data_IF_369302779884
#
_entry.id   IF_369302779884
#
_cell.length_a   1.000
_cell.length_b   1.000
_cell.length_c   1.000
_cell.angle_alpha   90.00
_cell.angle_beta   90.00
_cell.angle_gamma   90.00
#
_symmetry.space_group_name_H-M   'P 1'
#
loop_
_entity.id
_entity.type
_entity.pdbx_description
1 polymer ?
#
# COMPACT_ATOMS: atom_id res chain seq x y z
N UNK A 1 1.87 26.00 -15.69
CA UNK A 1 2.67 25.69 -16.66
C UNK A 1 3.01 23.59 -15.91
N UNK A 2 2.81 22.93 -17.11
CA UNK A 2 2.96 21.40 -16.86
C UNK A 2 4.36 21.24 -16.67
N UNK A 3 4.63 20.05 -15.89
CA UNK A 3 6.18 19.69 -16.16
C UNK A 3 6.77 19.30 -17.09
N UNK A 4 6.40 18.60 -18.02
CA UNK A 4 6.60 18.46 -19.46
C UNK A 4 6.98 20.00 -20.65
N UNK A 5 5.97 20.66 -20.09
CA UNK A 5 6.49 22.38 -21.00
C UNK A 5 7.35 22.82 -20.29
N UNK A 6 7.83 22.81 -18.82
CA UNK A 6 8.98 23.08 -18.50
C UNK A 6 10.50 22.47 -18.74
N UNK A 7 10.18 20.72 -18.68
CA UNK A 7 11.41 20.31 -19.41
C UNK A 7 12.09 20.64 -21.25
N UNK A 8 10.73 20.63 -21.81
CA UNK A 8 10.88 21.26 -22.90
C UNK A 8 11.20 22.51 -22.78
N UNK A 9 10.99 23.31 -22.16
CA UNK A 9 11.58 25.14 -22.44
C UNK A 9 13.27 24.71 -21.78
N UNK A 10 13.32 24.05 -21.07
CA UNK A 10 15.09 23.49 -20.62
C UNK A 10 15.48 23.41 -21.48
N UNK A 11 15.13 22.14 -22.36
CA UNK A 11 15.98 21.77 -23.45
C UNK A 11 15.81 22.98 -24.62
N UNK A 12 15.56 23.34 -24.97
CA UNK A 12 15.07 24.39 -26.00
C UNK A 12 16.44 25.44 -25.13
N UNK A 13 16.14 26.30 -24.27
CA UNK A 13 16.90 26.95 -23.77
C UNK A 13 18.30 26.33 -23.67
N UNK A 14 18.84 24.86 -23.65
CA UNK A 14 20.00 24.18 -23.69
C UNK A 14 20.66 24.34 -24.95
N UNK A 15 19.67 23.97 -25.83
CA UNK A 15 20.26 23.78 -26.99
C UNK A 15 20.05 25.56 -27.75
N UNK A 16 19.73 26.19 -27.18
CA UNK A 16 19.85 27.61 -27.83
C UNK A 16 21.14 28.01 -27.85
N UNK A 17 21.58 28.01 -26.09
CA UNK A 17 22.78 28.08 -25.68
C UNK A 17 24.15 27.14 -26.30
N UNK A 18 23.82 26.19 -26.03
CA UNK A 18 25.15 25.05 -26.88
C UNK A 18 24.65 25.82 -28.37
N UNK A 19 24.21 25.96 -29.45
CA UNK A 19 24.13 26.63 -30.54
C UNK A 19 24.98 27.81 -30.88
N UNK A 20 24.39 28.79 -29.71
CA UNK A 20 25.17 29.93 -29.56
C UNK A 20 26.73 30.04 -29.69
N UNK A 21 27.24 29.57 -29.06
CA UNK A 21 29.02 29.42 -28.03
C UNK A 21 29.59 29.15 -29.65
N UNK A 22 29.52 28.72 -30.51
CA UNK A 22 30.06 28.28 -32.18
C UNK A 22 29.97 30.10 -33.04
N UNK A 23 28.74 30.52 -33.02
CA UNK A 23 28.50 31.71 -33.39
C UNK A 23 29.36 32.95 -32.88
N UNK A 24 29.82 33.00 -32.10
CA UNK A 24 30.59 34.06 -30.96
C UNK A 24 31.88 33.93 -31.54
N UNK A 25 32.33 32.72 -32.13
CA UNK A 25 34.09 32.48 -32.54
C UNK A 25 33.96 32.69 -34.12
N UNK A 26 32.68 33.08 -34.26
CA UNK A 26 32.71 33.27 -36.32
C UNK A 26 33.32 34.84 -36.02
N UNK A 27 34.21 35.12 -37.47
CA UNK A 27 34.47 36.55 -37.87
C UNK A 27 33.64 37.39 -37.48
N UNK A 28 32.59 37.68 -36.54
CA UNK A 28 31.66 39.14 -36.36
C UNK A 28 32.74 39.86 -36.18
N UNK A 29 32.42 41.34 -36.00
CA UNK A 29 33.46 42.06 -35.88
C UNK A 29 32.48 43.50 -35.37
N UNK A 30 32.17 43.23 -34.00
CA UNK A 30 31.07 44.29 -33.60
C UNK A 30 31.71 45.69 -33.14
N UNK A 31 31.04 46.94 -33.88
CA UNK A 31 31.42 48.14 -33.29
C UNK A 31 31.06 48.43 -31.74
N UNK A 32 31.57 49.89 -31.60
CA UNK A 32 31.87 50.38 -30.39
C UNK A 32 30.52 49.93 -29.05
N UNK A 33 29.46 50.32 -29.70
CA UNK A 33 28.00 50.30 -29.25
C UNK A 33 27.59 49.16 -28.86
N UNK A 34 27.58 48.30 -29.80
CA UNK A 34 27.28 46.87 -29.55
C UNK A 34 28.01 46.22 -29.00
N UNK A 35 29.78 46.10 -28.37
CA UNK A 35 30.40 45.55 -27.47
C UNK A 35 30.25 46.16 -26.07
N UNK A 36 29.41 47.00 -26.24
CA UNK A 36 29.10 47.72 -24.54
C UNK A 36 27.69 47.10 -24.65
N UNK A 37 26.77 46.88 -25.72
CA UNK A 37 25.40 46.15 -25.70
C UNK A 37 25.72 44.69 -25.22
N UNK A 38 26.63 44.00 -25.83
CA UNK A 38 26.85 42.60 -25.53
C UNK A 38 27.66 42.44 -23.92
N UNK A 39 28.13 43.40 -23.70
CA UNK A 39 28.90 43.42 -22.11
C UNK A 39 27.73 43.38 -21.30
N UNK A 40 26.98 44.54 -21.59
CA UNK A 40 25.45 44.64 -20.46
C UNK A 40 24.81 43.58 -20.62
N UNK A 41 24.73 42.53 -21.86
CA UNK A 41 23.80 41.40 -21.76
C UNK A 41 24.36 40.16 -21.24
N UNK A 42 25.78 40.14 -21.39
CA UNK A 42 26.35 39.03 -20.31
C UNK A 42 26.44 39.18 -19.00
N UNK A 43 26.61 40.54 -18.46
CA UNK A 43 26.62 41.32 -16.86
C UNK A 43 25.15 40.53 -16.60
N UNK A 44 23.87 40.61 -17.60
CA UNK A 44 22.57 40.35 -16.90
C UNK A 44 22.35 38.94 -17.06
N UNK A 45 22.77 38.16 -17.83
CA UNK A 45 22.78 36.65 -17.83
C UNK A 45 22.97 36.17 -16.96
N UNK A 46 24.29 36.36 -16.30
CA UNK A 46 24.80 35.73 -14.79
C UNK A 46 23.70 35.89 -14.02
N UNK A 47 23.22 37.10 -13.29
CA UNK A 47 22.35 36.92 -12.69
C UNK A 47 20.56 36.34 -12.90
N UNK A 48 20.25 35.98 -13.97
CA UNK A 48 19.46 35.82 -14.70
C UNK A 48 19.46 34.13 -14.46
N UNK A 49 20.65 33.75 -14.93
CA UNK A 49 21.08 32.00 -14.67
C UNK A 49 21.13 31.65 -13.00
N UNK A 50 21.57 32.71 -12.35
CA UNK A 50 21.98 32.15 -11.00
C UNK A 50 20.01 32.61 -10.32
N UNK A 51 19.49 32.60 -10.47
CA UNK A 51 17.86 33.04 -10.34
C UNK A 51 17.33 31.97 -11.00
N UNK A 52 17.30 31.36 -12.13
CA UNK A 52 17.07 29.78 -12.37
C UNK A 52 17.25 29.16 -12.00
N UNK A 53 18.47 28.76 -11.19
CA UNK A 53 19.55 27.66 -10.71
C UNK A 53 18.60 27.90 -9.01
N UNK A 54 18.50 29.24 -8.53
CA UNK A 54 17.85 29.05 -7.31
C UNK A 54 16.33 28.19 -7.17
N UNK A 55 15.68 29.03 -8.62
CA UNK A 55 14.25 28.09 -8.75
C UNK A 55 14.79 26.73 -9.29
N UNK A 56 15.33 26.08 -9.22
CA UNK A 56 15.87 24.84 -9.67
C UNK A 56 15.67 24.08 -8.40
N UNK A 57 17.14 24.91 -7.72
CA UNK A 57 17.48 23.98 -6.04
C UNK A 57 15.90 24.31 -5.14
N UNK A 58 15.42 25.09 -5.39
CA UNK A 58 14.36 25.15 -4.55
C UNK A 58 12.91 24.19 -5.10
N UNK A 59 13.04 23.64 -6.09
CA UNK A 59 11.82 22.74 -6.85
C UNK A 59 12.38 21.79 -6.45
N UNK A 60 13.99 21.54 -6.06
CA UNK A 60 14.76 20.04 -5.86
C UNK A 60 14.33 19.77 -4.65
N UNK A 61 14.59 20.50 -4.18
CA UNK A 61 14.31 20.41 -2.54
C UNK A 61 12.78 20.30 -1.76
N UNK A 62 11.84 20.90 -2.65
CA UNK A 62 10.30 20.56 -2.85
C UNK A 62 10.34 18.94 -3.20
N UNK A 63 10.97 18.28 -3.76
CA UNK A 63 10.57 17.18 -4.61
C UNK A 63 11.48 16.05 -3.76
N UNK A 64 12.69 16.64 -2.27
CA UNK A 64 13.27 15.77 -1.35
C UNK A 64 11.92 15.07 -0.74
N UNK A 65 12.37 13.87 -0.54
CA UNK A 65 11.67 13.23 0.41
C UNK A 65 11.57 13.45 2.00
N UNK A 66 10.47 14.29 2.32
CA UNK A 66 10.58 14.35 3.81
C UNK A 66 10.93 13.71 5.09
N UNK A 67 11.53 13.92 6.35
CA UNK A 67 12.02 13.14 7.56
C UNK A 67 10.95 12.08 7.64
N UNK A 68 9.47 12.21 7.43
CA UNK A 68 8.47 11.96 7.31
C UNK A 68 8.25 10.61 6.63
N UNK A 69 9.08 10.70 5.34
CA UNK A 69 8.59 9.75 4.16
C UNK A 69 9.96 8.77 4.72
N UNK A 70 11.03 9.65 4.85
CA UNK A 70 12.12 8.56 5.14
C UNK A 70 11.91 7.38 6.51
N UNK A 71 11.15 8.24 7.43
CA UNK A 71 11.19 7.33 8.50
C UNK A 71 9.83 6.43 8.49
N UNK A 72 8.76 6.32 7.12
CA UNK A 72 7.64 6.01 6.66
C UNK A 72 8.42 4.09 6.28
N UNK A 73 9.55 4.19 5.34
CA UNK A 73 10.16 3.50 4.60
C UNK A 73 11.10 2.53 5.76
N UNK A 74 11.43 3.45 6.50
CA UNK A 74 12.37 2.71 7.24
C UNK A 74 11.50 1.89 8.22
N UNK A 75 10.26 2.01 8.41
CA UNK A 75 9.22 1.36 9.30
C UNK A 75 9.32 -0.08 8.32
N UNK A 76 8.69 0.35 7.16
CA UNK A 76 8.26 -1.18 5.85
C UNK A 76 9.42 -1.59 6.04
N UNK A 77 11.26 -1.35 6.05
CA UNK A 77 11.68 -2.02 6.08
C UNK A 77 12.05 -2.95 7.28
N UNK A 78 12.10 -1.75 8.39
CA UNK A 78 12.29 -2.46 9.56
C UNK A 78 10.95 -3.84 9.94
N UNK A 79 9.99 -4.09 9.09
CA UNK A 79 9.19 -4.84 9.65
C UNK A 79 9.56 -6.59 9.87
N UNK A 80 9.18 -7.04 10.85
CA UNK A 80 9.68 -8.87 11.07
C UNK A 80 8.20 -9.55 10.29
N UNK A 81 8.17 -10.72 9.18
CA UNK A 81 7.19 -10.77 8.73
C UNK A 81 7.11 -12.14 9.85
N UNK A 82 7.68 -12.67 10.81
CA UNK A 82 7.20 -13.81 11.69
C UNK A 82 6.67 -13.12 12.49
N UNK A 83 6.57 -12.35 13.08
CA UNK A 83 5.67 -11.80 14.54
C UNK A 83 4.28 -10.75 13.97
N UNK A 84 4.26 -10.02 12.48
CA UNK A 84 3.45 -8.92 12.61
C UNK A 84 2.33 -9.34 11.13
N UNK A 85 2.89 -10.12 10.61
CA UNK A 85 2.32 -10.87 9.41
C UNK A 85 0.16 -11.08 9.54
N UNK A 86 -0.08 -10.40 8.60
CA UNK A 86 -1.78 -10.17 8.80
C UNK A 86 -1.98 -10.68 7.33
N UNK A 87 -2.27 -11.99 7.42
CA UNK A 87 -2.93 -12.88 5.93
C UNK A 87 -3.99 -11.93 5.55
N UNK A 88 -5.39 -11.34 6.39
CA UNK A 88 -6.25 -10.15 5.90
C UNK A 88 -5.76 -9.00 5.32
N UNK A 89 -4.76 -8.45 5.71
CA UNK A 89 -4.12 -7.26 5.55
C UNK A 89 -3.62 -7.21 4.30
N UNK A 90 -2.47 -8.56 3.88
CA UNK A 90 -2.33 -9.12 2.91
C UNK A 90 -3.47 -9.32 1.40
N UNK A 91 -3.85 -9.75 1.92
CA UNK A 91 -4.91 -10.33 0.77
C UNK A 91 -5.76 -8.68 0.23
N UNK A 92 -6.41 -8.15 1.23
CA UNK A 92 -7.16 -7.11 0.66
C UNK A 92 -5.97 -6.17 0.28
N UNK A 93 -5.06 -5.98 0.03
CA UNK A 93 -3.84 -5.26 -1.06
C UNK A 93 -3.55 -6.00 -2.14
N UNK A 94 -3.43 -7.65 -2.01
CA UNK A 94 -3.09 -7.79 -3.27
C UNK A 94 -4.20 -7.66 -4.19
N UNK A 95 -5.67 -8.32 -3.65
CA UNK A 95 -6.71 -7.86 -4.40
C UNK A 95 -7.00 -6.53 -5.31
N UNK A 96 -7.04 -5.56 -4.50
CA UNK A 96 -6.57 -4.22 -4.56
C UNK A 96 -5.56 -3.66 -5.75
N UNK A 97 -4.17 -3.94 -5.66
CA UNK A 97 -3.55 -3.66 -6.17
C UNK A 97 -3.16 -4.80 -7.75
N UNK A 98 -4.16 -5.67 -7.56
CA UNK A 98 -3.99 -6.34 -9.27
C UNK A 98 -5.57 -6.10 -9.80
N UNK A 99 -6.30 -6.18 -8.89
CA UNK A 99 -7.98 -5.23 -9.55
C UNK A 99 -8.23 -4.17 -9.81
N UNK A 100 -7.40 -3.55 -8.97
CA UNK A 100 -7.73 -1.45 -8.92
C UNK A 100 -9.04 -1.81 -8.05
N UNK A 101 -9.71 -0.73 -7.61
CA UNK A 101 -10.74 -0.46 -7.13
C UNK A 101 -12.01 -0.68 -7.63
N UNK A 102 -13.08 -1.50 -7.02
CA UNK A 102 -14.21 -1.28 -7.90
C UNK A 102 -15.27 -0.36 -8.38
N UNK A 103 -15.91 -0.52 -9.97
CA UNK A 103 -15.75 0.76 -9.90
C UNK A 103 -17.64 0.64 -10.59
N UNK A 104 -18.51 1.08 -9.68
CA UNK A 104 -19.88 1.44 -10.13
C UNK A 104 -20.40 2.40 -10.88
N UNK A 105 -21.27 2.01 -11.74
CA UNK A 105 -22.21 3.05 -12.63
C UNK A 105 -22.60 4.11 -12.22
N UNK A 106 -22.95 3.50 -10.95
CA UNK A 106 -23.88 4.82 -9.97
C UNK A 106 -22.85 5.54 -8.67
N UNK A 107 -21.29 5.31 -9.12
CA UNK A 107 -20.90 6.40 -8.86
C UNK A 107 -20.53 7.79 -8.72
N UNK A 108 -20.96 8.96 -7.63
CA UNK A 108 -20.87 9.87 -8.12
C UNK A 108 -19.76 10.06 -8.90
N UNK A 109 -19.68 11.38 -9.75
CA UNK A 109 -18.46 11.88 -10.39
C UNK A 109 -16.92 12.26 -9.61
N UNK A 110 -17.37 12.74 -8.10
CA UNK A 110 -15.68 12.87 -6.89
C UNK A 110 -15.13 11.40 -6.72
N UNK A 111 -16.61 10.29 -6.96
CA UNK A 111 -15.65 9.10 -6.78
C UNK A 111 -15.50 8.37 -7.76
N UNK A 112 -15.73 8.77 -8.84
CA UNK A 112 -15.10 8.22 -9.99
C UNK A 112 -13.62 8.59 -10.34
N UNK A 113 -13.37 10.02 -10.39
CA UNK A 113 -12.18 10.42 -10.06
C UNK A 113 -11.18 10.33 -9.18
N UNK A 114 -11.69 10.18 -7.86
CA UNK A 114 -10.78 9.12 -6.95
C UNK A 114 -10.37 7.66 -7.41
N UNK A 115 -11.32 7.05 -7.48
CA UNK A 115 -11.47 5.45 -7.65
C UNK A 115 -10.13 5.35 -9.61
N UNK A 116 -10.34 6.59 -9.92
CA UNK A 116 -9.43 6.70 -11.14
C UNK A 116 -7.71 7.34 -10.76
N UNK A 117 -7.69 7.75 -9.54
CA UNK A 117 -6.58 7.89 -8.91
C UNK A 117 -6.26 6.71 -8.75
N UNK A 118 -6.83 6.47 -7.90
CA UNK A 118 -6.57 5.20 -7.12
C UNK A 118 -6.04 3.68 -8.52
N UNK A 119 -6.59 3.71 -9.29
CA UNK A 119 -6.11 2.56 -10.19
C UNK A 119 -4.82 3.38 -10.62
N UNK A 120 -4.52 4.20 -11.13
CA UNK A 120 -3.09 4.49 -11.21
C UNK A 120 -1.91 4.51 -10.56
N UNK A 121 -2.37 4.49 -9.27
CA UNK A 121 -1.54 4.06 -7.95
C UNK A 121 -1.34 2.46 -7.94
N UNK A 122 -2.78 1.56 -7.84
CA UNK A 122 -2.36 0.42 -8.26
C UNK A 122 -1.79 -0.25 -9.25
N UNK A 123 -1.72 0.38 -10.64
CA UNK A 123 -1.16 0.35 -12.11
C UNK A 123 0.77 0.23 -12.12
N UNK A 124 1.00 1.74 -11.39
CA UNK A 124 2.39 1.52 -10.96
C UNK A 124 2.75 0.48 -10.35
N UNK A 125 2.09 0.31 -8.66
CA UNK A 125 2.56 -1.16 -8.12
C UNK A 125 3.16 -2.13 -9.33
N UNK A 126 1.92 -2.62 -9.31
CA UNK A 126 1.35 -3.80 -10.63
C UNK A 126 2.96 -3.66 -11.46
N UNK A 127 3.71 -2.88 -11.93
CA UNK A 127 4.23 -2.11 -12.66
C UNK A 127 6.12 -2.52 -12.28
N UNK A 128 6.12 -2.42 -11.11
CA UNK A 128 6.84 -2.96 -10.00
C UNK A 128 7.63 -4.34 -9.71
N UNK A 129 8.85 -4.91 -9.24
CA UNK A 129 8.94 -5.41 -8.68
C UNK A 129 8.12 -6.50 -7.99
N UNK A 130 8.31 -7.72 -8.33
CA UNK A 130 7.32 -9.16 -7.06
C UNK A 130 7.92 -8.74 -5.79
N UNK A 131 8.87 -8.52 -5.01
CA UNK A 131 9.41 -8.42 -4.15
C UNK A 131 9.22 -6.81 -3.45
N UNK A 132 8.87 -6.10 -4.08
CA UNK A 132 8.19 -4.86 -3.90
C UNK A 132 6.85 -4.75 -3.29
N UNK A 133 6.26 -5.35 -4.34
CA UNK A 133 4.52 -5.65 -4.47
C UNK A 133 4.48 -6.22 -3.27
N UNK A 134 5.31 -7.50 -2.97
CA UNK A 134 4.98 -8.17 -1.09
C UNK A 134 5.64 -7.17 0.26
N UNK A 135 6.39 -6.62 -0.09
CA UNK A 135 6.77 -5.49 1.47
C UNK A 135 5.85 -4.87 1.06
N UNK A 136 4.62 -4.17 -0.16
CA UNK A 136 4.16 -3.16 0.08
C UNK A 136 2.95 -3.93 0.45
N UNK A 137 2.75 -4.70 0.21
CA UNK A 137 1.46 -5.41 1.03
C UNK A 137 1.31 -5.90 2.39
N UNK A 138 2.19 -6.06 2.56
CA UNK A 138 2.50 -7.23 4.00
C UNK A 138 2.79 -6.13 4.85
N UNK A 139 3.13 -4.40 4.38
CA UNK A 139 3.00 -3.33 5.31
C UNK A 139 2.56 -2.26 5.47
N UNK A 140 1.51 -2.28 4.80
CA UNK A 140 0.80 -0.62 4.37
C UNK A 140 -0.56 -1.46 4.41
N UNK A 141 -1.73 -0.75 4.90
CA UNK A 141 -3.09 -0.88 5.02
C UNK A 141 -3.20 -0.04 4.17
N UNK A 142 -4.24 -0.32 2.82
CA UNK A 142 -5.09 0.06 1.96
C UNK A 142 -5.19 1.45 1.91
N UNK A 143 -6.04 2.14 2.67
CA UNK A 143 -6.47 3.43 3.51
C UNK A 143 -5.40 4.18 3.53
N UNK A 144 -4.10 3.53 3.77
CA UNK A 144 -3.11 4.36 4.11
C UNK A 144 -2.67 5.03 2.64
N UNK A 145 -2.49 4.45 1.55
CA UNK A 145 -1.58 4.89 0.63
C UNK A 145 -2.72 4.62 -0.48
N UNK A 146 -3.78 4.20 -0.90
CA UNK A 146 -4.53 4.41 -2.04
C UNK A 146 -4.80 5.44 -2.48
N UNK A 147 -5.62 6.21 -1.45
CA UNK A 147 -6.05 7.67 -2.20
C UNK A 147 -5.00 9.16 -1.80
N UNK A 148 -4.40 9.93 -2.66
CA UNK A 148 -4.03 10.96 -2.96
C UNK A 148 -3.74 12.07 -2.08
N UNK A 149 -5.01 11.86 -1.13
CA UNK A 149 -5.48 12.37 -0.02
C UNK A 149 -4.57 12.27 1.05
N UNK A 150 -4.53 11.22 1.18
CA UNK A 150 -3.67 10.59 2.69
C UNK A 150 -2.39 10.11 2.45
N UNK A 151 -1.75 9.65 0.69
CA UNK A 151 -0.28 9.72 1.09
C UNK A 151 -0.21 10.31 -0.44
N UNK A 152 0.81 11.69 -0.29
CA UNK A 152 1.18 12.61 -1.57
C UNK A 152 1.72 11.52 -2.34
N UNK A 153 1.32 12.02 -3.92
CA UNK A 153 1.88 10.90 -5.06
C UNK A 153 3.57 10.97 -4.86
N UNK A 154 4.25 11.97 -4.19
CA UNK A 154 5.34 12.30 -3.96
C UNK A 154 6.11 11.62 -3.17
N UNK A 155 5.57 10.83 -2.30
CA UNK A 155 5.35 10.05 -1.01
C UNK A 155 5.72 9.05 -1.58
N UNK A 156 4.51 8.13 -2.05
CA UNK A 156 4.21 7.34 -3.00
C UNK A 156 5.00 6.93 -4.15
N UNK A 157 5.69 7.65 -4.70
CA UNK A 157 6.96 7.61 -5.75
C UNK A 157 8.36 7.44 -5.35
N UNK A 158 8.23 8.28 -4.04
CA UNK A 158 9.23 8.07 -3.48
C UNK A 158 9.46 6.02 -2.18
N UNK A 159 8.58 5.92 -1.82
CA UNK A 159 8.35 4.88 -1.23
C UNK A 159 8.83 3.53 -2.12
N UNK A 160 8.50 3.62 -4.09
CA UNK A 160 8.45 2.69 -4.87
C UNK A 160 9.78 2.82 -5.23
N UNK A 161 10.25 3.73 -5.42
CA UNK A 161 11.99 3.77 -4.99
C UNK A 161 12.95 3.37 -4.06
N UNK A 162 12.42 3.72 -2.75
CA UNK A 162 13.54 3.31 -1.88
C UNK A 162 13.65 2.18 -1.34
N UNK A 163 12.33 1.32 -1.50
CA UNK A 163 12.09 -0.17 -1.15
C UNK A 163 12.31 -1.16 -2.28
N UNK A 164 13.07 -1.11 -3.14
CA UNK A 164 13.29 -1.59 -4.02
C UNK A 164 14.26 -2.87 -3.91
N UNK A 165 14.61 -2.63 -2.61
CA UNK A 165 15.75 -3.75 -2.01
C UNK A 165 14.89 -5.22 -2.45
N UNK A 166 15.53 -6.67 -3.01
CA UNK A 166 15.20 -7.61 -2.98
C UNK A 166 15.17 -8.64 -1.57
N UNK A 167 14.32 -9.31 -1.39
CA UNK A 167 13.72 -10.27 -0.23
C UNK A 167 15.01 -11.20 -0.34
N UNK A 168 15.81 -11.77 0.81
CA UNK A 168 17.53 -12.90 0.81
C UNK A 168 16.26 -14.27 0.49
N UNK A 169 15.19 -13.73 1.03
CA UNK A 169 14.85 -15.28 1.06
C UNK A 169 12.68 -14.93 1.14
N UNK A 170 12.25 -15.04 0.73
CA UNK A 170 10.64 -15.11 0.54
C UNK A 170 10.31 -15.81 1.99
N UNK A 171 9.78 -15.45 3.35
CA UNK A 171 8.94 -16.19 4.27
C UNK A 171 8.13 -17.15 3.56
N UNK A 172 8.10 -18.50 4.44
CA UNK A 172 7.18 -19.62 3.74
C UNK A 172 5.77 -19.32 4.46
N UNK A 173 5.35 -18.73 5.31
CA UNK A 173 4.06 -18.52 5.61
C UNK A 173 3.47 -17.59 4.55
N UNK A 174 4.31 -16.54 3.71
CA UNK A 174 4.12 -15.57 2.46
C UNK A 174 3.90 -16.32 1.25
N UNK A 175 4.51 -17.01 1.17
CA UNK A 175 4.16 -17.97 -0.22
C UNK A 175 3.02 -19.12 -0.32
N UNK A 176 2.78 -20.02 1.09
CA UNK A 176 1.83 -20.20 1.44
C UNK A 176 0.48 -19.44 1.42
N UNK A 177 0.27 -18.35 1.82
CA UNK A 177 -0.84 -17.24 1.61
C UNK A 177 -0.66 -17.13 0.33
N UNK A 178 0.21 -16.41 -0.92
CA UNK A 178 0.25 -16.25 -2.38
C UNK A 178 -0.42 -17.29 -2.96
N UNK A 179 0.15 -19.12 -2.59
CA UNK A 179 -0.50 -20.17 -3.32
C UNK A 179 -2.21 -20.24 -2.95
N UNK A 180 -2.60 -20.20 -1.83
CA UNK A 180 -4.06 -19.87 -1.18
C UNK A 180 -4.30 -18.84 -2.22
N UNK A 181 -3.90 -17.56 -1.92
CA UNK A 181 -5.27 -16.61 -3.10
C UNK A 181 -4.69 -16.63 -4.16
N UNK A 182 -4.34 -17.40 -4.95
CA UNK A 182 -3.77 -17.84 -6.41
C UNK A 182 -5.04 -18.69 -6.65
N UNK A 183 -5.91 -19.72 -6.15
CA UNK A 183 -6.84 -20.16 -6.34
C UNK A 183 -8.59 -19.33 -6.02
N UNK A 184 -8.50 -18.15 -5.05
CA UNK A 184 -9.34 -18.18 -4.56
C UNK A 184 -9.58 -16.63 -5.64
N UNK A 185 -11.35 -16.44 -5.19
CA UNK A 185 -11.89 -15.01 -5.68
C UNK A 185 -11.16 -13.84 -4.84
N UNK A 186 -11.13 -12.51 -5.33
CA UNK A 186 -11.84 -12.58 -6.58
C UNK A 186 -10.09 -12.54 -7.79
N UNK A 187 -9.02 -13.24 -7.17
CA UNK A 187 -7.31 -13.54 -7.52
C UNK A 187 -7.01 -14.67 -8.75
N UNK A 188 -7.93 -15.61 -8.68
CA UNK A 188 -8.09 -16.78 -9.35
C UNK A 188 -8.02 -16.70 -10.65
N UNK A 189 -9.02 -15.32 -11.34
CA UNK A 189 -9.18 -15.17 -12.75
C UNK A 189 -8.07 -13.97 -13.31
N UNK A 190 -7.23 -13.40 -12.37
CA UNK A 190 -6.64 -12.42 -12.40
C UNK A 190 -5.15 -13.40 -13.21
N UNK A 191 -4.88 -13.00 -14.50
CA UNK A 191 -3.25 -13.15 -15.26
C UNK A 191 -2.76 -12.52 -14.65
N UNK A 192 -2.37 -11.32 -14.48
CA UNK A 192 -1.03 -10.34 -13.75
C UNK A 192 -0.74 -11.03 -12.23
N UNK A 193 -2.23 -11.35 -11.72
CA UNK A 193 -2.01 -12.24 -10.14
C UNK A 193 -0.99 -13.52 -10.34
N UNK A 194 -1.70 -14.04 -11.77
CA UNK A 194 -0.89 -15.78 -11.55
C UNK A 194 0.32 -15.79 -12.30
N UNK A 195 0.63 -14.75 -12.85
CA UNK A 195 2.34 -14.48 -13.42
C UNK A 195 3.60 -13.89 -12.18
N UNK A 196 2.13 -13.12 -11.52
CA UNK A 196 3.61 -13.15 -10.33
C UNK A 196 3.96 -13.91 -9.51
N UNK A 197 2.85 -14.64 -8.62
CA UNK A 197 3.24 -16.26 -8.39
C UNK A 197 3.91 -16.97 -8.74
N UNK A 198 3.67 -17.64 -10.19
CA UNK A 198 4.79 -18.23 -10.86
C UNK A 198 6.30 -17.89 -10.67
N UNK A 199 6.25 -16.30 -10.93
CA UNK A 199 7.65 -15.74 -11.03
C UNK A 199 8.54 -16.21 -9.33
N UNK A 200 7.54 -15.70 -8.01
CA UNK A 200 7.94 -16.17 -7.30
C UNK A 200 8.24 -17.56 -6.76
N UNK A 201 7.47 -18.39 -7.52
CA UNK A 201 7.95 -19.75 -7.23
C UNK A 201 9.45 -20.24 -8.18
N UNK A 202 9.79 -19.94 -8.62
CA UNK A 202 11.11 -19.62 -9.44
C UNK A 202 11.92 -19.35 -8.83
N UNK A 203 11.93 -17.99 -8.53
CA UNK A 203 12.59 -17.68 -7.43
C UNK A 203 13.09 -18.61 -6.30
N UNK A 204 11.89 -19.01 -5.98
CA UNK A 204 12.37 -20.21 -4.61
C UNK A 204 13.08 -21.45 -5.45
N UNK A 205 12.52 -21.41 -5.56
CA UNK A 205 13.11 -23.14 -6.54
C UNK A 205 14.73 -22.67 -7.22
N UNK A 206 15.56 -21.78 -7.49
CA UNK A 206 16.79 -21.31 -7.34
C UNK A 206 17.15 -21.49 -6.27
N UNK A 207 17.12 -20.82 -5.34
CA UNK A 207 17.41 -20.93 -4.43
C UNK A 207 17.60 -22.17 -3.40
N UNK A 208 16.43 -22.88 -3.48
CA UNK A 208 16.89 -24.18 -3.16
C UNK A 208 17.36 -25.18 -3.65
N UNK A 209 17.96 -24.87 -4.94
CA UNK A 209 18.82 -25.91 -5.92
C UNK A 209 20.52 -25.39 -5.81
N UNK A 210 20.84 -23.84 -5.41
CA UNK A 210 21.83 -23.65 -5.25
C UNK A 210 21.85 -24.23 -3.37
N UNK A 211 21.08 -23.91 -2.46
CA UNK A 211 21.47 -24.05 -1.37
C UNK A 211 21.69 -25.68 -1.33
N UNK A 212 20.67 -26.70 -1.86
CA UNK A 212 20.92 -28.06 -1.96
C UNK A 212 22.21 -28.17 -2.72
N UNK A 213 23.20 -27.57 -3.63
CA UNK A 213 24.40 -27.33 -4.03
C UNK A 213 25.33 -27.43 -3.16
N UNK A 214 24.90 -26.23 -2.34
CA UNK A 214 26.12 -25.93 -1.07
C UNK A 214 26.00 -27.08 -0.05
N UNK A 215 24.66 -27.92 0.45
CA UNK A 215 24.63 -28.60 1.24
C UNK A 215 25.43 -30.39 0.81
N UNK A 216 25.12 -30.52 -0.71
CA UNK A 216 26.25 -31.45 -1.21
C UNK A 216 27.94 -31.74 -1.25
N UNK A 217 28.15 -30.64 -0.39
CA UNK A 217 29.31 -30.27 -0.19
C UNK A 217 30.12 -31.18 1.25
N UNK A 218 28.81 -31.03 2.35
CA UNK A 218 28.66 -30.91 4.00
C UNK A 218 28.21 -32.05 4.01
N UNK A 219 28.66 -32.92 4.25
CA UNK A 219 27.81 -34.15 5.35
C UNK A 219 27.35 -35.33 4.55
N UNK A 220 28.21 -36.57 4.02
CA UNK A 220 28.07 -37.72 4.63
C UNK A 220 27.41 -38.14 5.60
N UNK A 221 26.85 -38.78 6.15
CA UNK A 221 26.14 -39.43 7.28
C UNK A 221 24.85 -38.72 8.31
N UNK A 222 23.85 -39.90 7.88
CA UNK A 222 22.66 -40.36 8.67
C UNK A 222 21.89 -39.47 9.09
N UNK A 223 20.42 -39.45 9.24
CA UNK A 223 19.58 -40.92 8.76
C UNK A 223 18.13 -40.96 9.09
N UNK A 224 17.29 -41.30 8.02
CA UNK A 224 15.96 -41.92 8.06
C UNK A 224 14.75 -41.12 8.22
N UNK A 225 13.32 -41.22 8.07
CA UNK A 225 12.38 -40.23 8.21
C UNK A 225 10.96 -41.03 8.27
N UNK A 226 10.24 -40.14 8.71
CA UNK A 226 8.38 -40.86 8.82
C UNK A 226 7.99 -39.96 7.11
N UNK A 227 6.77 -40.29 6.77
CA UNK A 227 5.57 -39.92 5.73
C UNK A 227 4.78 -39.49 6.70
N UNK A 228 3.83 -38.39 6.12
CA UNK A 228 2.71 -38.17 5.96
C UNK A 228 2.19 -37.66 4.77
N UNK A 229 1.53 -38.37 3.65
CA UNK A 229 0.19 -37.71 2.73
C UNK A 229 -0.76 -38.03 3.51
N UNK A 230 -1.98 -37.06 3.21
CA UNK A 230 -3.22 -37.32 2.56
C UNK A 230 -4.24 -35.97 2.21
N UNK A 231 -4.31 -35.92 1.27
CA UNK A 231 -5.74 -35.84 0.08
C UNK A 231 -6.58 -34.69 0.28
N UNK A 232 -6.63 -33.94 -0.38
CA UNK A 232 -7.84 -33.09 -1.30
C UNK A 232 -9.46 -32.67 -0.45
N UNK A 233 -9.59 -31.62 -1.03
CA UNK A 233 -10.99 -31.10 -1.60
C UNK A 233 -11.62 -29.74 -1.79
N UNK A 234 -11.80 -29.29 -2.56
CA UNK A 234 -12.49 -28.05 -3.05
C UNK A 234 -13.62 -27.38 -1.96
N UNK A 235 -13.61 -27.67 -1.02
CA UNK A 235 -15.15 -27.53 -0.16
C UNK A 235 -14.96 -26.17 0.57
N UNK A 236 -13.84 -25.43 0.23
CA UNK A 236 -13.22 -24.60 1.17
C UNK A 236 -13.71 -23.39 1.36
N UNK A 237 -14.46 -22.42 0.40
CA UNK A 237 -14.79 -21.08 0.59
C UNK A 237 -16.18 -21.20 1.36
N UNK A 238 -16.49 -21.96 1.38
CA UNK A 238 -18.14 -21.74 2.90
C UNK A 238 -17.20 -22.48 4.24
N UNK A 239 -16.39 -23.03 3.85
CA UNK A 239 -15.56 -23.54 5.07
C UNK A 239 -14.52 -22.18 5.64
N UNK A 240 -14.32 -21.58 5.18
CA UNK A 240 -13.72 -20.42 5.83
C UNK A 240 -14.23 -19.19 6.54
N UNK A 241 -15.56 -19.15 6.43
CA UNK A 241 -16.28 -18.50 7.25
C UNK A 241 -16.86 -19.35 8.20
N UNK A 242 -17.27 -20.71 8.74
CA UNK A 242 -17.30 -21.87 9.14
C UNK A 242 -16.04 -22.10 9.99
N UNK A 243 -14.78 -22.11 9.33
CA UNK A 243 -13.46 -22.28 10.32
C UNK A 243 -12.79 -21.15 11.19
N UNK A 244 -13.47 -19.47 10.58
CA UNK A 244 -13.40 -18.54 11.48
C UNK A 244 -14.81 -19.25 12.56
N UNK A 245 -15.94 -19.77 12.59
CA UNK A 245 -16.94 -20.19 13.34
C UNK A 245 -15.92 -21.44 14.12
N UNK A 246 -15.06 -21.79 13.56
CA UNK A 246 -13.87 -22.98 14.60
C UNK A 246 -12.97 -22.51 15.34
N UNK A 247 -12.97 -20.95 14.86
CA UNK A 247 -12.45 -19.95 15.92
C UNK A 247 -13.33 -19.01 16.91
N UNK A 248 -14.42 -19.69 16.62
CA UNK A 248 -15.63 -18.71 17.34
C UNK A 248 -15.75 -19.48 18.73
N UNK A 249 -14.76 -18.99 20.14
CA UNK A 249 -14.95 -19.93 21.06
C UNK A 249 -16.41 -19.19 21.58
N UNK A 250 -17.23 -18.66 21.27
CA UNK A 250 -18.78 -18.75 21.82
C UNK A 250 -19.02 -17.92 20.27
N UNK A 251 -20.34 -18.01 20.51
CA UNK A 251 -21.62 -17.48 19.27
C UNK A 251 -22.94 -16.94 20.24
N UNK A 252 -23.17 -15.79 20.32
CA UNK A 252 -24.58 -15.08 20.97
C UNK A 252 -25.52 -15.13 20.32
N UNK A 253 -26.82 -15.54 20.67
CA UNK A 253 -27.89 -15.29 20.05
C UNK A 253 -29.06 -15.13 20.90
N UNK A 254 -30.23 -14.13 20.76
CA UNK A 254 -31.60 -13.97 21.36
C UNK A 254 -30.93 -12.66 23.07
N UNK A 255 -30.49 -12.13 22.30
CA UNK A 255 -29.94 -10.92 23.62
C UNK A 255 -31.59 -10.21 23.80
N UNK A 256 -31.83 -10.49 25.22
CA UNK A 256 -32.80 -9.72 25.99
C UNK A 256 -33.50 -8.19 25.58
N UNK A 257 -34.53 -8.00 24.86
CA UNK A 257 -34.52 -6.55 24.41
C UNK A 257 -34.27 -5.36 25.33
N UNK A 258 -34.78 -5.66 26.31
CA UNK A 258 -34.59 -4.71 27.67
C UNK A 258 -33.11 -4.37 28.11
N UNK A 259 -31.93 -5.06 27.74
CA UNK A 259 -30.62 -4.71 27.54
C UNK A 259 -29.73 -4.59 26.46
N UNK A 260 -30.52 -4.15 25.13
CA UNK A 260 -30.39 -3.54 23.82
C UNK A 260 -29.72 -1.83 24.31
N UNK A 261 -30.50 -0.96 25.03
CA UNK A 261 -29.98 0.59 25.05
C UNK A 261 -28.83 0.44 25.92
N UNK A 262 -28.66 -0.43 26.75
CA UNK A 262 -27.46 -0.63 27.48
C UNK A 262 -26.00 -0.45 26.81
N UNK A 263 -26.57 -2.16 25.84
CA UNK A 263 -25.17 -2.39 24.32
C UNK A 263 -24.68 -1.17 24.15
N UNK A 264 -26.12 -0.81 23.64
CA UNK A 264 -25.87 0.72 22.55
C UNK A 264 -25.06 1.84 22.75
N UNK A 265 -25.42 2.06 24.43
CA UNK A 265 -24.74 2.78 25.10
C UNK A 265 -23.21 3.08 25.36
N UNK A 266 -23.07 1.54 25.29
CA UNK A 266 -21.48 1.24 25.71
C UNK A 266 -20.60 1.06 24.10
N UNK A 267 -21.21 0.68 23.16
CA UNK A 267 -20.67 0.57 22.02
C UNK A 267 -19.31 1.05 21.35
N UNK A 268 -19.93 2.69 21.46
CA UNK A 268 -18.47 3.75 21.46
C UNK A 268 -17.43 3.79 21.79
N UNK A 269 -17.30 3.29 23.68
CA UNK A 269 -16.25 3.01 24.39
C UNK A 269 -15.74 1.99 24.22
N UNK A 270 -16.29 0.11 23.48
CA UNK A 270 -15.91 -0.69 23.24
C UNK A 270 -14.92 -0.38 21.90
N UNK A 271 -15.62 0.32 21.17
CA UNK A 271 -14.93 0.38 19.47
C UNK A 271 -13.94 1.37 19.60
N UNK A 272 -13.61 2.73 20.90
CA UNK A 272 -13.08 3.40 20.90
C UNK A 272 -11.55 2.51 21.86
N UNK A 273 -12.03 1.63 22.42
CA UNK A 273 -10.69 0.78 23.16
C UNK A 273 -10.34 0.03 22.07
N UNK A 274 -10.36 -0.27 20.86
CA UNK A 274 -10.08 -1.50 20.01
C UNK A 274 -8.78 -0.76 18.96
N UNK A 275 -7.65 -1.60 19.20
CA UNK A 275 -6.22 -2.01 18.65
C UNK A 275 -6.36 -0.92 17.35
N UNK A 276 -7.58 -1.07 16.65
CA UNK A 276 -7.84 -0.56 15.12
C UNK A 276 -8.02 0.63 15.45
N UNK A 277 -9.04 1.38 16.30
CA UNK A 277 -9.19 2.73 16.68
C UNK A 277 -8.11 3.26 17.11
N UNK A 278 -7.42 3.40 17.71
CA UNK A 278 -6.42 3.69 18.48
C UNK A 278 -5.27 4.11 17.65
N UNK A 279 -5.27 2.99 16.90
CA UNK A 279 -4.18 3.07 15.69
C UNK A 279 -4.35 4.31 14.48
N UNK A 280 -5.63 3.96 14.35
CA UNK A 280 -6.48 5.02 13.33
C UNK A 280 -6.60 6.29 13.83
N UNK A 281 -6.61 6.90 15.08
CA UNK A 281 -6.47 8.32 15.55
C UNK A 281 -4.78 8.34 16.16
N UNK A 282 -4.17 7.47 16.15
CA UNK A 282 -2.43 7.67 16.19
C UNK A 282 -2.18 8.35 14.84
N UNK A 283 -2.64 7.58 13.53
CA UNK A 283 -2.15 7.95 12.43
C UNK A 283 -2.58 9.31 12.01
N UNK A 284 -4.38 9.82 12.34
CA UNK A 284 -4.79 10.77 11.69
C UNK A 284 -4.20 11.94 12.70
N UNK A 285 -3.65 12.09 14.13
CA UNK A 285 -3.32 12.77 14.57
C UNK A 285 -1.96 13.30 14.29
N UNK A 286 -0.91 12.64 13.88
CA UNK A 286 0.50 12.70 13.13
C UNK A 286 0.41 13.43 11.74
N UNK A 287 -0.59 13.20 11.34
CA UNK A 287 -0.85 13.41 9.59
C UNK A 287 -1.28 14.64 8.93
N UNK A 288 -2.92 15.10 9.77
CA UNK A 288 -3.38 16.63 9.54
C UNK A 288 -3.91 17.02 9.93
N UNK A 289 -2.92 17.44 11.63
CA UNK A 289 -2.77 18.67 12.17
C UNK A 289 -4.27 19.09 12.15
N UNK A 290 -4.87 18.28 13.25
CA UNK A 290 -5.89 18.35 13.96
C UNK A 290 -7.63 18.77 13.25
N UNK A 291 -8.16 18.27 12.59
CA UNK A 291 -9.45 18.07 12.66
C UNK A 291 -10.08 17.02 11.43
N UNK A 292 -9.65 16.83 10.63
CA UNK A 292 -10.32 15.87 9.70
C UNK A 292 -9.88 14.37 9.14
N UNK A 293 -9.90 13.37 10.33
CA UNK A 293 -10.32 12.34 10.00
C UNK A 293 -11.50 11.32 10.85
N UNK A 294 -12.13 12.00 10.30
CA UNK A 294 -13.42 11.25 11.00
C UNK A 294 -13.72 9.89 10.86
N UNK A 295 -13.29 9.32 10.23
CA UNK A 295 -13.53 7.91 9.62
C UNK A 295 -12.95 6.58 10.20
N UNK A 296 -13.53 5.47 10.44
CA UNK A 296 -13.40 4.39 11.42
C UNK A 296 -13.19 3.28 10.09
N UNK A 297 -12.03 2.04 10.16
CA UNK A 297 -12.39 0.78 9.67
C UNK A 297 -13.31 -0.50 10.70
N UNK A 298 -13.50 0.27 12.11
CA UNK A 298 -14.14 -0.31 13.36
C UNK A 298 -15.35 -0.53 12.66
N UNK A 299 -16.16 0.25 11.73
CA UNK A 299 -17.66 -0.24 11.58
C UNK A 299 -17.91 -0.22 9.94
N UNK A 300 -18.33 -1.89 9.84
CA UNK A 300 -18.21 -2.04 8.74
C UNK A 300 -19.86 -2.23 8.28
N UNK A 301 -20.64 -1.79 7.30
CA UNK A 301 -21.77 -1.73 6.65
C UNK A 301 -21.80 -2.82 5.39
N UNK A 302 -22.55 -3.56 5.73
CA UNK A 302 -22.56 -4.83 4.72
C UNK A 302 -24.91 -4.53 4.03
N UNK A 303 -24.64 -3.85 3.24
CA UNK A 303 -26.20 -3.31 2.81
C UNK A 303 -26.55 -4.15 1.28
N UNK A 304 -27.41 -4.84 1.66
CA UNK A 304 -27.48 -5.71 0.34
C UNK A 304 -28.24 -4.77 -0.79
N UNK A 305 -28.56 -5.48 -2.19
CA UNK A 305 -28.96 -4.58 -2.95
C UNK A 305 -30.38 -4.71 -3.12
N UNK A 306 -30.70 -5.49 -2.60
CA UNK A 306 -32.31 -6.04 -2.40
C UNK A 306 -32.90 -5.18 -1.11
N UNK A 307 -33.74 -4.07 -1.42
CA UNK A 307 -34.17 -3.54 -0.42
C UNK A 307 -35.19 -3.76 0.62
N UNK A 308 -35.48 -4.94 0.27
CA UNK A 308 -36.41 -5.75 1.14
C UNK A 308 -35.78 -6.90 2.19
N UNK A 309 -34.59 -7.08 1.83
CA UNK A 309 -33.17 -7.65 2.42
C UNK A 309 -32.75 -6.92 3.97
N UNK A 310 -32.36 -7.42 5.12
CA UNK A 310 -31.79 -6.73 6.63
C UNK A 310 -30.51 -6.58 6.32
N UNK A 311 -29.94 -4.89 6.63
CA UNK A 311 -28.74 -4.61 6.58
C UNK A 311 -27.96 -5.32 7.25
N UNK A 312 -26.68 -5.87 7.54
CA UNK A 312 -25.77 -6.34 8.75
C UNK A 312 -25.00 -5.21 9.05
N UNK A 313 -24.30 -5.32 10.00
CA UNK A 313 -23.30 -4.18 10.77
C UNK A 313 -22.75 -5.22 11.53
N UNK A 314 -20.91 -4.67 11.20
CA UNK A 314 -20.37 -5.61 12.28
C UNK A 314 -19.36 -4.47 12.78
N UNK A 315 -18.87 -4.96 13.80
CA UNK A 315 -17.95 -4.03 14.29
C UNK A 315 -17.09 -4.47 14.88
N UNK A 316 -15.92 -3.68 15.20
CA UNK A 316 -14.48 -4.77 15.79
C UNK A 316 -13.85 -3.64 16.98
N UNK A 317 -14.23 -4.11 18.20
CA UNK A 317 -13.93 -3.62 19.66
C UNK A 317 -12.86 -4.31 20.24
N UNK A 318 -12.17 -3.56 20.92
CA UNK A 318 -11.24 -4.19 22.23
C UNK A 318 -11.84 -5.20 22.93
N UNK A 319 -10.69 -6.44 22.94
CA UNK A 319 -11.09 -7.55 23.32
C UNK A 319 -11.50 -7.15 24.82
N UNK A 320 -10.94 -6.81 25.77
CA UNK A 320 -11.68 -6.51 27.32
C UNK A 320 -13.41 -5.70 26.82
N UNK A 321 -13.12 -4.32 26.62
CA UNK A 321 -14.56 -4.10 26.26
C UNK A 321 -15.56 -4.53 26.14
N UNK A 322 -15.34 -5.98 24.77
CA UNK A 322 -16.18 -6.45 24.27
C UNK A 322 -16.63 -7.96 24.71
N UNK A 323 -15.61 -8.22 25.71
CA UNK A 323 -15.77 -9.08 27.19
C UNK A 323 -17.48 -8.62 27.61
N UNK A 324 -16.86 -7.12 28.21
CA UNK A 324 -17.40 -6.38 29.03
C UNK A 324 -18.85 -6.32 28.52
N UNK A 325 -19.23 -5.63 27.42
CA UNK A 325 -20.12 -5.74 26.84
C UNK A 325 -21.10 -7.51 26.21
N UNK A 326 -20.44 -8.41 26.49
CA UNK A 326 -21.15 -9.73 26.17
C UNK A 326 -21.66 -10.19 27.49
N UNK A 327 -20.72 -9.98 28.22
CA UNK A 327 -21.15 -10.67 29.80
C UNK A 327 -22.25 -10.17 30.26
N UNK A 328 -22.26 -8.60 30.11
CA UNK A 328 -23.31 -7.46 30.68
C UNK A 328 -24.94 -7.61 30.24
N UNK A 329 -24.58 -7.77 28.71
CA UNK A 329 -25.55 -8.45 27.51
C UNK A 329 -26.70 -9.53 28.09
N UNK A 330 -26.19 -10.48 29.31
CA UNK A 330 -26.43 -11.65 29.77
C UNK A 330 -26.90 -12.62 28.62
N UNK A 331 -26.31 -12.37 27.80
CA UNK A 331 -27.30 -13.56 26.25
C UNK A 331 -26.25 -14.99 26.86
N UNK A 332 -27.28 -16.04 26.62
CA UNK A 332 -26.93 -17.07 26.33
C UNK A 332 -25.34 -17.69 25.65
N UNK A 333 -24.34 -18.07 26.11
CA UNK A 333 -23.27 -18.41 25.54
C UNK A 333 -23.83 -19.78 24.98
N UNK A 334 -23.67 -19.94 23.71
CA UNK A 334 -23.30 -20.83 22.79
C UNK A 334 -22.08 -21.49 22.71
N UNK A 335 -21.39 -22.14 23.13
CA UNK A 335 -20.29 -22.89 22.73
C UNK A 335 -20.80 -23.33 21.31
N UNK A 336 -19.96 -23.09 20.33
CA UNK A 336 -19.80 -23.17 18.59
C UNK A 336 -18.77 -24.68 18.54
#
# INVERSE_FOLDING_TARGET
>A
MSAGAVLSQFSNLLNYMESFGPKLSSNIRPNRDQLDEIQKLRDRLKPALATIESHVEHLLKKATPTVKDRNLANQIRSFQVADQFDPALFRKNLVLIFRGPDESALDADKVRIRKAKSRTRCEKLCAESPHLILRWAMSLQPSAWVHPTVMADSTFDFLIRDLKAIFDQIPSRVAESLHCLKNEEPLKPCEQFQEFVKFIDQSISVEEQENKARYKRKRTEESLPTEGKLYATESDNKQMIEQRSKEIDYKMSSMPSGKLPHLIKRLSWAIESSEQWKWERRVFAERLGGSDAETTDCLNFFVPKDRSQDISITLVVGRRAGFDLIYEAEVEIIRV
#
